data_IF_683867806924
#
_entry.id   IF_683867806924
#
_cell.length_a   1.000
_cell.length_b   1.000
_cell.length_c   1.000
_cell.angle_alpha   90.00
_cell.angle_beta   90.00
_cell.angle_gamma   90.00
#
_symmetry.space_group_name_H-M   'P 1'
#
loop_
_entity.id
_entity.type
_entity.pdbx_description
1 polymer ?
#
# COMPACT_ATOMS: atom_id res chain seq x y z
N UNK A 1 9.46 0.74 -23.41
CA UNK A 1 8.60 1.20 -22.64
C UNK A 1 7.23 0.56 -21.78
N UNK A 2 6.52 -0.23 -22.92
CA UNK A 2 5.75 -1.46 -21.67
C UNK A 2 6.02 -1.99 -20.39
N UNK A 3 7.32 -2.09 -20.37
CA UNK A 3 8.03 -2.72 -19.24
C UNK A 3 7.67 -2.07 -18.06
N UNK A 4 7.88 -0.19 -17.84
CA UNK A 4 7.46 0.43 -16.69
C UNK A 4 6.14 0.11 -15.94
N UNK A 5 5.22 0.73 -17.27
CA UNK A 5 3.35 0.13 -16.92
C UNK A 5 3.28 -1.26 -16.44
N UNK A 6 4.45 -2.05 -17.11
CA UNK A 6 4.27 -3.52 -16.59
C UNK A 6 4.74 -3.56 -14.95
N UNK A 7 5.84 -3.37 -14.63
CA UNK A 7 6.80 -3.05 -13.52
C UNK A 7 5.74 -2.36 -12.62
N UNK A 8 5.00 -1.14 -12.86
CA UNK A 8 3.63 -0.76 -12.05
C UNK A 8 2.63 -1.62 -11.31
N UNK A 9 1.82 -2.39 -12.42
CA UNK A 9 1.25 -2.89 -12.29
C UNK A 9 1.69 -4.14 -11.31
N UNK A 10 2.61 -5.08 -11.68
CA UNK A 10 3.16 -6.07 -10.99
C UNK A 10 3.03 -5.68 -9.42
N UNK A 11 3.82 -4.52 -9.40
CA UNK A 11 3.77 -3.53 -7.70
C UNK A 11 3.00 -2.98 -7.15
N UNK A 12 1.64 -2.89 -7.94
CA UNK A 12 0.81 -2.28 -7.33
C UNK A 12 -0.54 -3.90 -6.99
N UNK A 13 -0.69 -4.91 -8.08
CA UNK A 13 -0.92 -5.93 -7.76
C UNK A 13 0.20 -6.70 -5.99
N UNK A 14 1.00 -6.32 -6.16
CA UNK A 14 2.25 -7.29 -5.22
C UNK A 14 1.52 -6.39 -4.06
N UNK A 15 1.18 -5.07 -3.73
CA UNK A 15 0.86 -4.38 -2.53
C UNK A 15 -0.05 -4.96 -1.72
N UNK A 16 -1.18 -4.98 -2.88
CA UNK A 16 -2.43 -5.93 -1.95
C UNK A 16 -2.17 -7.22 -1.40
N UNK A 17 -1.45 -7.69 -1.73
CA UNK A 17 -1.32 -8.97 -1.44
C UNK A 17 -0.65 -9.17 -0.57
N UNK A 18 0.44 -8.53 -0.24
CA UNK A 18 1.29 -7.95 0.69
C UNK A 18 0.59 -7.65 2.20
N UNK A 19 0.03 -6.84 1.80
CA UNK A 19 -1.03 -5.94 3.05
C UNK A 19 -2.41 -6.50 3.24
N UNK A 20 -2.65 -7.43 2.71
CA UNK A 20 -3.58 -9.02 3.48
C UNK A 20 -3.27 -9.94 4.09
N UNK A 21 -1.84 -10.69 3.24
CA UNK A 21 -0.61 -11.33 4.11
C UNK A 21 -0.32 -10.63 5.78
N UNK A 22 0.04 -9.38 5.20
CA UNK A 22 0.15 -8.82 6.69
C UNK A 22 -0.60 -8.54 7.96
N UNK A 23 -1.73 -8.03 7.32
CA UNK A 23 -3.20 -8.09 7.96
C UNK A 23 -3.38 -9.58 9.02
N UNK A 24 -3.27 -10.73 8.17
CA UNK A 24 -3.56 -12.26 8.33
C UNK A 24 -2.20 -12.27 9.57
N UNK A 25 -1.14 -12.00 9.53
CA UNK A 25 0.05 -11.98 10.20
C UNK A 25 -0.13 -11.53 11.50
N UNK A 26 -0.61 -10.14 11.49
CA UNK A 26 -0.98 -9.01 12.92
C UNK A 26 -1.61 -9.67 13.69
N UNK A 27 -3.12 -10.13 12.66
CA UNK A 27 -3.92 -10.98 13.76
C UNK A 27 -3.48 -11.99 14.44
N UNK A 28 -3.07 -12.86 13.71
CA UNK A 28 -2.47 -14.03 14.19
C UNK A 28 -1.52 -13.98 15.92
N UNK A 29 -0.62 -12.45 15.56
CA UNK A 29 0.53 -12.06 16.61
C UNK A 29 -0.64 -11.54 17.75
N UNK A 30 -1.27 -11.21 17.01
CA UNK A 30 -2.47 -10.62 18.39
C UNK A 30 -3.49 -11.18 19.21
N UNK A 31 -3.98 -12.64 18.52
CA UNK A 31 -4.44 -13.73 18.83
C UNK A 31 -3.65 -14.70 19.76
N UNK A 32 -2.32 -14.80 19.58
CA UNK A 32 -1.23 -15.18 20.49
C UNK A 32 -1.03 -14.13 21.79
N UNK A 33 -1.35 -12.96 21.86
CA UNK A 33 -1.04 -11.99 22.86
C UNK A 33 -2.05 -12.62 24.15
N UNK A 34 -3.31 -12.75 22.99
CA UNK A 34 -4.80 -12.87 23.77
C UNK A 34 -4.72 -14.29 24.58
N UNK A 35 -3.98 -15.45 23.77
CA UNK A 35 -3.64 -16.45 24.38
C UNK A 35 -2.67 -16.50 25.45
N UNK A 36 -1.93 -15.70 25.85
CA UNK A 36 -1.11 -15.45 26.77
C UNK A 36 -2.11 -15.07 28.25
N UNK A 37 -2.79 -14.48 28.15
CA UNK A 37 -3.76 -14.52 29.58
C UNK A 37 -4.50 -15.16 29.99
N UNK A 38 -5.03 -16.63 28.88
CA UNK A 38 -5.38 -17.72 29.23
C UNK A 38 -4.00 -18.58 29.86
N UNK A 39 -2.90 -18.43 29.45
CA UNK A 39 -2.02 -18.74 29.94
C UNK A 39 -1.71 -18.38 31.47
N UNK A 40 -1.35 -17.11 31.48
CA UNK A 40 -1.13 -16.50 32.50
C UNK A 40 -1.99 -16.70 34.19
N UNK A 41 -3.37 -16.87 33.60
CA UNK A 41 -4.72 -17.06 34.65
C UNK A 41 -4.87 -18.76 35.14
N UNK A 42 -6.13 -19.16 35.32
CA UNK A 42 -6.64 -20.38 36.01
C UNK A 42 -6.27 -21.83 34.95
N UNK A 43 -5.36 -21.47 33.88
CA UNK A 43 -4.98 -22.99 33.19
C UNK A 43 -3.59 -23.25 33.39
N UNK A 44 -2.63 -22.21 33.61
CA UNK A 44 -1.53 -22.62 34.32
C UNK A 44 -1.56 -22.77 35.85
N UNK A 45 -2.77 -22.82 36.82
CA UNK A 45 -3.00 -23.40 37.67
C UNK A 45 -3.34 -24.95 37.69
N UNK A 46 -3.70 -25.13 36.96
CA UNK A 46 -4.41 -26.61 36.84
C UNK A 46 -2.77 -27.31 36.42
N UNK A 47 -1.73 -27.17 35.77
CA UNK A 47 -0.90 -27.87 35.30
C UNK A 47 0.44 -27.38 36.77
N UNK A 48 -0.11 -26.97 38.00
CA UNK A 48 0.90 -26.55 39.00
C UNK A 48 1.86 -28.06 39.69
N UNK A 49 0.65 -29.01 39.70
CA UNK A 49 0.90 -30.41 40.08
C UNK A 49 1.91 -30.68 38.63
N UNK A 50 2.36 -30.48 37.23
CA UNK A 50 3.17 -31.18 36.49
C UNK A 50 4.13 -30.15 35.74
N UNK A 51 5.28 -29.92 36.69
CA UNK A 51 5.94 -28.44 36.16
C UNK A 51 6.74 -29.05 34.60
N UNK A 52 7.03 -29.41 34.53
CA UNK A 52 7.95 -29.64 33.47
C UNK A 52 6.56 -29.73 31.76
N UNK A 53 5.20 -30.15 32.25
CA UNK A 53 4.48 -29.58 31.30
C UNK A 53 3.87 -28.21 31.23
N UNK A 54 4.22 -27.52 32.25
CA UNK A 54 3.31 -25.99 32.40
C UNK A 54 5.16 -25.34 31.51
N UNK A 55 6.21 -25.71 32.07
CA UNK A 55 7.52 -25.16 31.06
C UNK A 55 7.42 -25.30 29.74
N UNK A 56 7.05 -26.59 29.47
CA UNK A 56 7.06 -26.96 27.66
C UNK A 56 5.83 -25.85 27.32
N UNK A 57 4.65 -26.31 27.72
CA UNK A 57 3.68 -25.10 27.21
C UNK A 57 4.14 -23.66 27.23
N UNK A 58 4.97 -23.02 28.17
CA UNK A 58 5.17 -21.59 28.64
C UNK A 58 6.19 -21.11 27.12
N UNK A 59 7.28 -22.33 26.72
CA UNK A 59 8.28 -22.32 26.13
C UNK A 59 7.46 -22.68 24.71
N UNK A 60 6.90 -23.18 24.35
CA UNK A 60 5.93 -23.34 23.30
C UNK A 60 5.17 -22.08 22.45
N UNK A 61 4.87 -21.29 23.63
CA UNK A 61 4.02 -20.42 22.99
C UNK A 61 5.08 -19.46 23.08
N UNK A 62 6.05 -19.35 23.92
CA UNK A 62 6.86 -18.36 23.65
C UNK A 62 7.77 -18.44 22.35
N UNK A 63 7.91 -19.44 21.52
CA UNK A 63 8.50 -19.84 20.42
C UNK A 63 7.07 -19.17 19.06
N UNK A 64 5.97 -20.04 19.23
CA UNK A 64 5.22 -19.01 18.32
C UNK A 64 4.61 -17.91 18.21
N UNK A 65 4.87 -16.84 19.64
CA UNK A 65 4.64 -15.57 19.37
C UNK A 65 6.23 -14.85 18.59
N UNK A 66 7.16 -15.38 18.42
CA UNK A 66 8.80 -14.98 18.17
C UNK A 66 8.44 -15.24 16.63
N UNK A 67 8.07 -17.04 16.28
CA UNK A 67 7.71 -17.14 14.83
C UNK A 67 6.53 -15.84 14.05
N UNK A 68 5.21 -15.79 14.88
CA UNK A 68 4.44 -14.80 14.49
C UNK A 68 4.97 -13.47 14.27
N UNK A 69 5.65 -13.18 15.53
CA UNK A 69 6.21 -11.34 15.22
C UNK A 69 7.65 -11.43 13.53
N UNK A 70 8.39 -12.75 13.70
CA UNK A 70 8.89 -12.94 12.44
C UNK A 70 8.04 -12.75 10.90
N UNK A 71 6.84 -13.17 11.05
CA UNK A 71 6.24 -13.32 10.40
C UNK A 71 6.02 -11.98 9.83
N UNK A 72 5.08 -11.55 10.54
CA UNK A 72 4.93 -9.91 10.21
C UNK A 72 6.26 -8.89 9.90
N UNK A 73 7.11 -8.90 10.73
CA UNK A 73 7.87 -8.60 10.39
C UNK A 73 8.69 -8.64 8.74
N UNK A 74 8.39 -10.15 8.29
CA UNK A 74 9.05 -10.28 7.10
C UNK A 74 7.78 -9.71 5.97
N UNK A 75 6.32 -9.75 6.45
CA UNK A 75 6.09 -9.30 5.53
C UNK A 75 5.73 -7.57 5.27
N UNK A 76 6.58 -7.00 6.39
CA UNK A 76 6.31 -5.56 6.37
C UNK A 76 7.87 -4.95 5.63
N UNK A 77 8.89 -6.04 5.54
CA UNK A 77 9.67 -5.96 4.37
C UNK A 77 8.97 -5.96 2.84
N UNK A 78 8.37 -7.11 2.72
CA UNK A 78 7.91 -6.87 1.35
C UNK A 78 7.41 -5.93 1.20
N UNK A 79 6.66 -4.71 1.71
CA UNK A 79 5.39 -3.71 1.72
C UNK A 79 6.91 -2.66 1.27
N UNK A 80 7.95 -3.02 2.08
CA UNK A 80 8.81 -1.81 2.23
C UNK A 80 9.48 -1.81 1.01
N UNK A 81 9.94 -2.93 0.32
CA UNK A 81 10.49 -2.94 -1.19
C UNK A 81 9.52 -2.78 -2.38
N UNK A 82 8.63 -3.17 -2.19
CA UNK A 82 7.52 -2.57 -3.13
C UNK A 82 7.01 -1.16 -3.00
N UNK A 83 7.24 -0.72 -1.72
CA UNK A 83 6.88 0.83 -2.01
C UNK A 83 8.10 1.22 -2.50
N UNK A 84 9.16 0.86 -2.73
CA UNK A 84 10.51 1.35 -3.01
C UNK A 84 10.43 1.02 -4.60
N UNK A 85 10.08 0.30 -4.85
CA UNK A 85 9.90 -0.37 -6.35
C UNK A 85 8.94 0.74 -7.33
N UNK A 86 7.91 1.23 -6.20
CA UNK A 86 7.10 1.98 -7.15
C UNK A 86 7.13 3.38 -7.01
N UNK A 87 8.02 3.68 -5.95
CA UNK A 87 9.15 5.30 -5.71
C UNK A 87 9.89 5.35 -7.29
N UNK A 88 10.46 4.62 -7.58
CA UNK A 88 11.07 4.52 -8.46
C UNK A 88 9.93 4.78 -10.07
N UNK A 89 9.49 4.14 -10.35
CA UNK A 89 8.85 4.32 -11.05
C UNK A 89 8.05 5.05 -11.37
N UNK A 90 7.14 5.93 -9.65
CA UNK A 90 7.03 7.15 -10.19
C UNK A 90 8.19 8.04 -10.08
N UNK A 91 9.18 8.29 -10.05
CA UNK A 91 10.74 9.13 -10.75
C UNK A 91 10.36 8.90 -12.12
N UNK A 92 10.27 7.41 -12.98
CA UNK A 92 10.62 7.48 -13.73
C UNK A 92 9.55 7.83 -14.79
N UNK A 93 8.10 7.72 -14.53
CA UNK A 93 6.86 8.36 -14.87
C UNK A 93 6.85 9.43 -15.13
N UNK A 94 7.72 10.49 -13.90
CA UNK A 94 7.49 11.77 -13.53
C UNK A 94 8.19 12.49 -15.09
N UNK A 95 9.81 11.63 -15.06
CA UNK A 95 10.43 12.37 -16.07
C UNK A 95 10.28 12.13 -17.68
N UNK A 96 9.32 10.64 -18.50
CA UNK A 96 9.01 10.76 -18.77
C UNK A 96 7.37 12.03 -19.04
N UNK A 97 6.74 12.51 -18.79
CA UNK A 97 5.72 13.26 -18.64
C UNK A 97 6.69 14.87 -18.54
N UNK A 98 7.76 14.88 -17.92
CA UNK A 98 8.23 15.92 -18.07
C UNK A 98 9.02 16.57 -19.24
N UNK A 99 9.70 15.34 -19.85
CA UNK A 99 9.95 14.90 -21.20
C UNK A 99 9.25 15.48 -22.47
N UNK A 100 7.84 14.93 -21.68
CA UNK A 100 6.68 15.32 -22.93
C UNK A 100 6.36 16.41 -22.87
N UNK A 101 6.03 17.53 -21.52
CA UNK A 101 6.08 18.31 -21.32
C UNK A 101 6.61 19.59 -22.00
N UNK A 102 8.65 19.47 -21.91
CA UNK A 102 9.10 20.08 -22.61
C UNK A 102 9.02 20.46 -24.18
N UNK A 103 8.51 19.06 -24.62
CA UNK A 103 8.58 18.84 -26.43
C UNK A 103 7.35 19.61 -26.93
N UNK A 104 6.23 19.23 -25.95
CA UNK A 104 5.19 20.31 -26.56
C UNK A 104 5.29 21.84 -26.49
N UNK A 105 6.32 22.29 -25.12
CA UNK A 105 6.31 23.76 -25.22
C UNK A 105 7.57 24.18 -26.04
N UNK A 106 8.14 23.23 -26.49
CA UNK A 106 8.89 23.48 -27.94
C UNK A 106 8.46 23.40 -29.19
N UNK A 107 7.33 22.91 -29.24
CA UNK A 107 6.57 22.81 -30.40
C UNK A 107 5.79 24.15 -30.31
N UNK A 108 5.46 24.78 -29.39
CA UNK A 108 4.32 25.50 -28.99
C UNK A 108 5.63 27.20 -29.63
N UNK A 109 6.75 26.86 -29.80
CA UNK A 109 7.50 28.05 -30.15
C UNK A 109 8.02 28.19 -31.23
N UNK A 110 7.50 27.18 -32.18
CA UNK A 110 7.72 27.46 -33.66
C UNK A 110 6.52 28.99 -33.91
N UNK A 111 7.19 29.86 -34.60
CA UNK A 111 6.19 31.05 -34.94
C UNK A 111 4.83 31.03 -35.42
N UNK A 112 3.63 30.79 -35.18
CA UNK A 112 2.54 30.72 -36.20
C UNK A 112 2.09 32.29 -36.24
N UNK A 113 2.35 32.87 -36.90
CA UNK A 113 1.95 34.40 -37.48
C UNK A 113 0.37 34.92 -36.27
N UNK A 114 0.91 35.59 -35.61
CA UNK A 114 -0.11 36.81 -34.96
C UNK A 114 -1.83 36.50 -35.30
N UNK A 115 -2.67 36.35 -34.77
CA UNK A 115 -4.05 36.75 -34.74
C UNK A 115 -4.67 36.73 -33.04
N UNK A 116 -4.93 37.92 -32.43
CA UNK A 116 -6.23 38.06 -31.91
C UNK A 116 -6.73 37.69 -30.65
N UNK A 117 -6.38 38.45 -29.97
CA UNK A 117 -6.95 38.09 -28.49
C UNK A 117 -8.45 37.66 -28.19
N UNK A 118 -8.84 36.80 -27.69
CA UNK A 118 -10.62 36.82 -26.86
C UNK A 118 -10.03 36.83 -25.68
N UNK A 119 -10.67 37.47 -24.27
CA UNK A 119 -10.56 37.10 -22.99
C UNK A 119 -11.73 36.02 -22.78
N UNK A 120 -11.30 35.03 -21.87
CA UNK A 120 -12.56 34.14 -20.88
C UNK A 120 -11.90 34.14 -19.53
N UNK A 121 -12.89 33.97 -18.67
CA UNK A 121 -12.51 34.58 -17.30
C UNK A 121 -12.03 32.83 -16.87
N UNK A 122 -11.26 33.09 -15.85
CA UNK A 122 -11.10 31.74 -15.32
C UNK A 122 -12.00 30.77 -14.52
N UNK A 123 -12.87 29.35 -14.83
CA UNK A 123 -14.03 28.42 -14.00
C UNK A 123 -12.62 27.80 -13.20
N UNK A 124 -13.04 28.07 -12.02
CA UNK A 124 -12.67 27.03 -11.32
C UNK A 124 -12.37 25.15 -11.51
N UNK A 125 -11.37 24.33 -11.42
CA UNK A 125 -11.67 23.08 -12.38
C UNK A 125 -12.37 22.00 -11.34
N UNK A 126 -13.59 21.85 -11.58
CA UNK A 126 -14.42 20.46 -11.22
C UNK A 126 -13.49 19.22 -11.28
N UNK A 127 -13.28 18.28 -9.94
CA UNK A 127 -12.32 17.72 -10.38
C UNK A 127 -13.10 16.65 -11.27
N UNK A 128 -11.69 17.29 -12.33
CA UNK A 128 -12.02 16.19 -13.41
C UNK A 128 -11.51 14.29 -13.35
N UNK A 129 -12.71 13.58 -13.35
CA UNK A 129 -12.75 12.11 -13.77
C UNK A 129 -12.34 11.99 -14.82
N UNK A 130 -10.77 12.11 -15.21
CA UNK A 130 -9.79 11.83 -16.81
C UNK A 130 -9.91 10.13 -16.94
N UNK A 131 -11.10 10.13 -17.69
CA UNK A 131 -11.43 8.67 -18.71
C UNK A 131 -9.93 8.59 -19.01
N UNK A 132 -9.05 7.66 -18.86
CA UNK A 132 -7.83 7.25 -19.90
C UNK A 132 -8.14 7.21 -20.69
N UNK A 133 -6.74 7.29 -21.52
CA UNK A 133 -7.36 7.13 -23.02
C UNK A 133 -7.65 5.26 -23.21
N UNK A 134 -8.86 4.74 -23.08
CA UNK A 134 -9.13 3.57 -23.53
C UNK A 134 -9.32 3.57 -25.10
N UNK A 135 -7.57 3.41 -25.79
CA UNK A 135 -8.18 3.69 -27.48
C UNK A 135 -6.76 4.19 -27.62
N UNK A 136 -5.89 2.76 -28.48
CA UNK A 136 -5.26 2.61 -29.31
C UNK A 136 -4.05 4.10 -29.13
N UNK A 137 -2.55 3.50 -28.99
CA UNK A 137 -1.79 4.08 -30.04
C UNK A 137 -0.46 4.47 -28.74
N UNK A 138 -0.72 5.01 -28.02
CA UNK A 138 0.91 5.80 -27.73
C UNK A 138 1.00 5.78 -26.07
N UNK A 139 1.79 4.91 -25.70
CA UNK A 139 2.60 4.65 -24.65
C UNK A 139 3.20 5.41 -23.55
N UNK A 140 3.65 6.96 -24.72
CA UNK A 140 3.85 7.94 -23.95
C UNK A 140 3.13 8.83 -22.97
N UNK A 141 2.28 8.89 -23.79
CA UNK A 141 0.68 9.42 -23.63
C UNK A 141 -0.02 8.52 -22.19
N UNK A 142 -0.22 7.09 -22.33
CA UNK A 142 -0.64 6.36 -21.39
C UNK A 142 0.39 6.66 -20.04
N UNK A 143 1.67 6.61 -20.24
CA UNK A 143 2.22 6.91 -19.38
C UNK A 143 2.40 8.51 -18.27
N UNK A 144 2.24 9.23 -19.12
CA UNK A 144 1.90 10.69 -18.64
C UNK A 144 0.19 10.59 -18.01
N UNK A 145 -0.60 9.96 -18.42
CA UNK A 145 -2.41 10.25 -18.03
C UNK A 145 -1.92 9.13 -16.44
N UNK A 146 -1.04 8.44 -16.12
CA UNK A 146 -1.13 7.77 -14.88
C UNK A 146 -0.30 8.28 -13.66
N UNK A 147 0.80 8.88 -14.10
CA UNK A 147 1.94 9.15 -13.20
C UNK A 147 1.72 10.09 -12.19
N UNK A 148 0.00 10.99 -12.18
CA UNK A 148 -0.51 11.48 -11.01
C UNK A 148 -0.58 10.45 -10.05
N UNK A 149 -1.45 9.68 -10.82
CA UNK A 149 -2.13 8.97 -9.81
C UNK A 149 -1.38 7.74 -9.09
N UNK A 150 0.36 7.68 -10.11
CA UNK A 150 1.13 6.98 -9.23
C UNK A 150 2.07 7.60 -7.99
N UNK A 151 2.43 8.85 -8.41
CA UNK A 151 2.63 9.25 -7.47
C UNK A 151 1.67 9.61 -6.02
N UNK A 152 0.16 9.78 -6.52
CA UNK A 152 -0.49 9.70 -5.33
C UNK A 152 -0.50 8.62 -4.68
N UNK A 153 -0.59 7.32 -5.10
CA UNK A 153 -0.19 6.02 -4.56
C UNK A 153 0.88 6.18 -3.46
N UNK A 154 1.81 6.50 -4.34
CA UNK A 154 3.41 6.23 -3.54
C UNK A 154 3.51 7.09 -2.16
N UNK A 155 2.81 8.33 -1.94
CA UNK A 155 2.58 8.87 -1.30
C UNK A 155 2.25 8.35 -0.10
N UNK A 156 0.41 7.74 -0.06
CA UNK A 156 -0.39 7.25 0.45
C UNK A 156 0.19 5.82 1.25
N UNK A 157 1.18 4.95 0.27
CA UNK A 157 1.64 3.38 0.46
C UNK A 157 2.89 4.20 1.37
N UNK A 158 3.53 5.41 1.35
CA UNK A 158 4.73 5.24 2.77
C UNK A 158 3.86 6.03 3.43
N UNK A 159 2.68 6.87 3.98
CA UNK A 159 1.99 7.40 4.94
C UNK A 159 1.81 5.63 5.71
N UNK A 160 1.00 4.69 5.07
CA UNK A 160 0.14 3.30 5.47
C UNK A 160 1.75 2.72 5.97
N UNK A 161 2.75 2.28 5.82
CA UNK A 161 3.70 2.09 6.17
C UNK A 161 4.73 2.33 7.86
N UNK A 162 4.65 4.01 7.21
CA UNK A 162 4.88 4.77 8.75
C UNK A 162 4.41 4.42 9.95
N UNK A 163 3.02 4.74 9.65
CA UNK A 163 1.80 4.47 10.93
C UNK A 163 2.41 2.61 10.91
N UNK A 164 1.77 1.83 10.56
CA UNK A 164 2.04 0.53 10.52
C UNK A 164 3.60 0.09 11.45
N UNK A 165 4.75 0.67 10.80
CA UNK A 165 6.08 0.77 11.39
C UNK A 165 5.98 0.89 13.21
N UNK A 166 5.29 2.19 12.83
CA UNK A 166 5.48 2.42 14.75
C UNK A 166 4.31 1.72 15.15
N UNK A 167 3.15 1.27 15.00
CA UNK A 167 2.69 -0.16 15.67
C UNK A 167 2.92 -1.78 15.44
N UNK A 168 3.98 -1.86 14.69
CA UNK A 168 4.63 -3.28 14.96
C UNK A 168 5.43 -2.93 16.19
N UNK A 169 6.12 -1.79 16.91
CA UNK A 169 7.14 -1.82 17.53
C UNK A 169 6.30 -1.38 18.66
N UNK A 170 5.03 -1.13 18.57
CA UNK A 170 3.84 -0.79 19.95
C UNK A 170 3.37 -2.22 20.40
N UNK A 171 3.24 -3.15 19.28
CA UNK A 171 2.58 -4.68 19.82
C UNK A 171 3.33 -5.76 20.83
N UNK A 172 4.63 -5.31 20.27
CA UNK A 172 5.39 -6.19 20.44
C UNK A 172 6.45 -5.81 22.06
N UNK A 173 6.23 -4.59 22.42
CA UNK A 173 7.18 -4.42 23.51
C UNK A 173 6.01 -3.81 24.29
N UNK A 174 4.81 -3.04 24.35
CA UNK A 174 3.90 -2.63 25.07
C UNK A 174 2.57 -2.52 25.63
N UNK A 175 2.20 -3.78 24.22
CA UNK A 175 0.79 -3.74 24.53
C UNK A 175 0.37 -4.81 25.38
N UNK A 176 -0.14 -4.82 26.20
CA UNK A 176 -0.51 -5.43 27.11
C UNK A 176 -1.80 -6.57 27.01
N UNK A 177 -2.00 -8.03 27.14
CA UNK A 177 -2.84 -8.93 26.83
C UNK A 177 -4.20 -8.99 27.10
N UNK A 178 -4.47 -7.45 28.26
CA UNK A 178 -5.78 -6.75 28.39
C UNK A 178 -6.11 -6.26 27.34
N UNK A 179 -5.04 -5.39 26.72
CA UNK A 179 -6.00 -4.08 26.04
C UNK A 179 -6.55 -5.15 24.05
N UNK A 180 -7.68 -5.37 24.76
CA UNK A 180 -8.07 -5.62 23.61
C UNK A 180 -8.69 -4.98 22.83
N UNK A 181 -9.43 -3.39 23.67
CA UNK A 181 -9.38 -2.32 22.55
C UNK A 181 -8.47 -1.88 21.68
N UNK A 182 -7.40 -1.83 22.37
CA UNK A 182 -6.09 -1.36 21.45
C UNK A 182 -5.73 -2.01 20.40
N UNK A 183 -5.41 -3.67 20.77
CA UNK A 183 -5.39 -4.52 19.58
C UNK A 183 -6.62 -4.69 18.90
N UNK A 184 -7.36 -4.36 18.95
CA UNK A 184 -8.48 -3.94 17.44
C UNK A 184 -8.25 -2.51 16.68
N UNK A 185 -7.63 -1.60 17.25
CA UNK A 185 -7.13 -0.73 17.22
C UNK A 185 -6.16 -0.79 16.06
N UNK A 186 -5.12 -1.25 16.23
CA UNK A 186 -3.57 -1.76 15.73
C UNK A 186 -3.94 -2.65 14.60
N UNK A 187 -5.07 -3.61 14.71
CA UNK A 187 -5.62 -4.64 13.48
C UNK A 187 -6.39 -3.60 12.72
N UNK A 188 -7.34 -2.60 12.74
CA UNK A 188 -7.72 -1.79 12.22
C UNK A 188 -6.92 -1.07 10.94
N UNK A 189 -5.36 -0.94 11.63
CA UNK A 189 -5.10 -0.26 10.35
C UNK A 189 -4.55 -1.38 9.28
N UNK A 190 -4.60 -2.35 9.78
CA UNK A 190 -4.03 -3.08 8.34
C UNK A 190 -5.06 -3.40 7.94
N UNK A 191 -6.59 -3.68 7.90
CA UNK A 191 -7.59 -4.12 7.35
C UNK A 191 -8.22 -3.30 6.87
N UNK A 192 -8.26 -2.01 7.20
CA UNK A 192 -9.42 -0.88 6.51
C UNK A 192 -8.12 0.57 5.98
N UNK A 193 -6.91 0.38 6.15
CA UNK A 193 -5.75 0.63 5.03
C UNK A 193 -6.32 2.38 5.12
N UNK A 194 -6.23 3.40 6.38
CA UNK A 194 -6.72 4.17 6.26
C UNK A 194 -5.79 5.45 5.69
N UNK A 195 -5.09 5.60 5.66
CA UNK A 195 -4.01 6.34 4.63
C UNK A 195 -4.05 5.96 2.68
N UNK A 196 -4.70 4.72 3.03
CA UNK A 196 -4.81 4.50 1.35
C UNK A 196 -6.72 4.74 0.97
N UNK A 197 -6.96 5.36 2.03
CA UNK A 197 -8.17 5.88 1.45
C UNK A 197 -8.86 6.38 0.05
N UNK A 198 -7.93 7.77 0.06
CA UNK A 198 -8.22 8.38 -0.88
C UNK A 198 -7.43 7.55 -2.55
N UNK A 199 -6.86 6.82 -2.48
CA UNK A 199 -6.27 6.22 -3.88
C UNK A 199 -7.42 4.59 -3.96
N UNK A 200 -8.16 4.21 -2.88
CA UNK A 200 -9.14 3.45 -2.87
C UNK A 200 -10.27 3.81 -3.05
N UNK A 201 -10.86 4.63 -2.53
CA UNK A 201 -12.10 5.34 -2.70
C UNK A 201 -12.94 5.17 -4.43
N UNK A 202 -14.17 4.89 -4.36
CA UNK A 202 -14.58 4.75 -5.28
C UNK A 202 -14.45 3.69 -6.28
N UNK A 203 -13.77 2.88 -6.03
CA UNK A 203 -12.97 2.07 -6.30
C UNK A 203 -11.80 2.27 -7.82
N UNK A 204 -11.26 3.64 -7.42
CA UNK A 204 -10.67 4.40 -8.42
C UNK A 204 -9.16 3.49 -8.81
N UNK A 205 -8.41 2.99 -7.84
CA UNK A 205 -7.27 1.98 -7.88
C UNK A 205 -7.88 0.80 -8.81
N UNK A 206 -9.01 -0.12 -8.65
CA UNK A 206 -9.62 -1.37 -9.33
C UNK A 206 -9.48 -0.69 -10.62
N UNK A 207 -10.22 0.56 -10.65
CA UNK A 207 -10.18 1.39 -12.37
C UNK A 207 -9.09 1.10 -12.89
N UNK A 208 -7.89 1.98 -12.03
CA UNK A 208 -6.68 1.87 -13.32
C UNK A 208 -6.20 0.83 -13.20
N UNK A 209 -6.12 -0.15 -12.12
CA UNK A 209 -5.19 -1.48 -12.71
C UNK A 209 -5.63 -2.22 -13.84
N UNK A 210 -7.26 -2.10 -13.98
CA UNK A 210 -8.53 -2.56 -15.25
C UNK A 210 -7.60 -2.14 -16.36
N UNK A 211 -7.69 -0.82 -16.48
CA UNK A 211 -7.21 -0.15 -17.69
C UNK A 211 -5.70 -0.30 -18.11
N UNK A 212 -4.93 -0.47 -17.01
CA UNK A 212 -3.13 -0.96 -17.04
C UNK A 212 -3.39 -2.32 -17.76
N UNK A 213 -4.15 -3.00 -17.34
CA UNK A 213 -4.07 -4.47 -17.90
C UNK A 213 -4.69 -5.10 -19.09
N UNK A 214 -5.87 -3.73 -19.97
CA UNK A 214 -6.41 -3.26 -20.77
C UNK A 214 -5.23 -3.41 -21.69
N UNK A 215 -4.14 -2.09 -21.50
CA UNK A 215 -3.09 -1.59 -22.02
C UNK A 215 -2.27 -2.15 -22.23
N UNK A 216 -1.79 -2.77 -21.76
CA UNK A 216 -0.81 -4.31 -21.55
C UNK A 216 -1.22 -5.99 -22.18
N UNK A 217 -2.67 -5.93 -22.65
CA UNK A 217 -3.17 -6.86 -23.25
C UNK A 217 -3.03 -8.28 -21.81
N UNK A 218 -3.29 -7.83 -20.85
CA UNK A 218 -3.23 -8.84 -19.72
C UNK A 218 -4.77 -9.24 -19.70
N UNK A 219 -4.76 -10.09 -19.26
CA UNK A 219 -6.63 -10.88 -18.60
C UNK A 219 -6.49 -10.31 -17.60
N UNK A 220 -7.88 -9.97 -17.04
CA UNK A 220 -8.79 -8.69 -16.37
C UNK A 220 -8.49 -9.26 -15.12
#
# INVERSE_FOLDING_TARGET
MAALLLRVLRSLEKWDLLQDQSGEAVNEALNLLVELQFLQGDHLVSLQTHPAARQKCLEGHRRRMDEAHKAVVACQRGLISTHADLLECARELGAVAEGAAKKRSAAAQVPVGSALQKTQKPKLPVASSSTLSAGGGNVALFQEEIAPFIAEVVDAYGDQLTLQNSLITLYRERLSPADRKEMNRILAVWMDRPCEWAVARFGRRRAVVRELKKFLRLPA
#
